data_IF_812739077047
#
_entry.id   IF_812739077047
#
_cell.length_a   1.000
_cell.length_b   1.000
_cell.length_c   1.000
_cell.angle_alpha   90.00
_cell.angle_beta   90.00
_cell.angle_gamma   90.00
#
_symmetry.space_group_name_H-M   'P 1'
#
loop_
_entity.id
_entity.type
_entity.pdbx_description
1 polymer ?
#
# COMPACT_ATOMS: atom_id res chain seq x y z
N UNK A 1 18.00 4.52 13.55
CA UNK A 1 18.34 5.94 14.30
C UNK A 1 18.26 6.76 12.63
N UNK A 2 17.41 7.75 12.90
CA UNK A 2 17.63 9.01 11.27
C UNK A 2 19.12 9.63 11.67
N UNK A 3 19.21 9.80 10.24
CA UNK A 3 20.52 10.72 9.77
C UNK A 3 19.96 12.37 10.25
N UNK A 4 20.87 12.82 10.81
CA UNK A 4 20.72 14.70 10.99
C UNK A 4 20.17 15.04 9.66
N UNK A 5 20.56 14.58 8.31
CA UNK A 5 19.87 15.04 7.32
C UNK A 5 18.83 14.55 7.28
N UNK A 6 18.12 13.29 7.85
CA UNK A 6 16.88 12.81 7.17
C UNK A 6 16.05 13.28 8.54
N UNK A 7 16.46 13.47 9.58
CA UNK A 7 15.98 14.48 11.15
C UNK A 7 15.18 15.92 10.29
N UNK A 8 16.15 16.82 9.75
CA UNK A 8 15.85 18.48 9.11
C UNK A 8 14.93 18.27 8.38
N UNK A 9 15.21 16.94 6.90
CA UNK A 9 13.90 16.73 6.55
C UNK A 9 12.36 16.44 6.80
N UNK A 10 12.44 15.86 7.99
CA UNK A 10 11.48 15.36 8.67
C UNK A 10 11.02 16.52 9.44
N UNK A 11 11.97 17.41 9.40
CA UNK A 11 10.90 18.40 10.38
C UNK A 11 11.35 18.40 12.00
N UNK A 12 12.28 17.45 12.60
CA UNK A 12 12.64 16.90 13.66
C UNK A 12 14.07 17.97 14.21
N UNK A 13 14.63 17.56 15.03
CA UNK A 13 15.74 18.14 15.56
C UNK A 13 16.76 17.01 15.42
N UNK A 14 17.76 17.31 14.67
CA UNK A 14 19.08 16.59 14.25
C UNK A 14 20.22 16.64 15.25
N UNK A 15 19.94 17.63 16.51
CA UNK A 15 20.67 18.04 17.49
C UNK A 15 20.45 16.89 18.92
N UNK A 16 19.68 16.33 18.41
CA UNK A 16 18.74 15.68 19.82
C UNK A 16 17.80 14.33 19.55
N UNK A 17 18.82 13.31 19.91
CA UNK A 17 18.59 11.57 19.87
C UNK A 17 17.08 11.21 20.16
N UNK A 18 16.28 12.17 21.13
CA UNK A 18 15.35 11.86 21.74
C UNK A 18 14.39 12.24 20.64
N UNK A 19 14.50 13.03 19.49
CA UNK A 19 13.56 13.59 18.90
C UNK A 19 13.62 12.43 17.27
N UNK A 20 12.50 12.27 17.20
CA UNK A 20 12.34 10.68 16.68
C UNK A 20 11.30 11.43 15.87
N UNK A 21 11.44 11.50 14.28
CA UNK A 21 9.89 11.77 13.12
C UNK A 21 9.66 10.46 13.26
N UNK A 22 7.52 11.29 12.28
CA UNK A 22 6.71 10.32 13.07
C UNK A 22 7.36 9.39 11.81
N UNK A 23 6.68 8.34 11.63
CA UNK A 23 7.10 7.03 10.91
C UNK A 23 5.99 5.76 11.06
N UNK A 24 4.79 6.19 9.92
CA UNK A 24 3.47 5.61 10.32
C UNK A 24 3.33 3.90 10.12
N UNK A 25 4.49 3.25 8.92
CA UNK A 25 4.65 2.56 8.30
C UNK A 25 5.99 1.80 8.43
N UNK A 26 6.47 2.18 8.97
CA UNK A 26 7.98 1.84 9.93
C UNK A 26 9.03 1.27 8.76
N UNK A 27 9.17 2.33 7.30
CA UNK A 27 10.06 1.64 6.64
C UNK A 27 11.19 2.18 6.68
N UNK A 28 11.65 3.50 7.25
CA UNK A 28 12.69 3.98 7.87
C UNK A 28 12.55 5.43 7.37
N UNK A 29 11.67 5.51 6.32
CA UNK A 29 11.26 7.18 6.40
C UNK A 29 10.15 7.91 6.83
N UNK A 30 10.48 9.10 7.39
CA UNK A 30 9.26 9.71 8.16
C UNK A 30 8.58 10.14 7.15
N UNK A 31 7.14 10.30 7.10
CA UNK A 31 5.98 10.58 7.11
C UNK A 31 5.78 12.10 5.96
N UNK A 32 6.79 12.96 6.65
CA UNK A 32 7.33 14.15 5.92
C UNK A 32 8.00 14.04 4.82
N UNK A 33 8.42 13.21 4.87
CA UNK A 33 9.29 12.84 3.26
C UNK A 33 9.01 11.64 2.64
N UNK A 34 7.62 10.73 2.79
CA UNK A 34 7.85 9.39 2.77
C UNK A 34 6.31 10.18 2.16
N UNK A 35 5.64 9.43 0.65
CA UNK A 35 4.61 9.49 -0.30
C UNK A 35 3.86 7.67 0.22
N UNK A 36 4.26 6.80 0.77
CA UNK A 36 3.89 5.91 0.95
C UNK A 36 3.50 5.68 2.46
N UNK A 37 3.12 6.89 3.13
CA UNK A 37 3.00 6.91 4.59
C UNK A 37 1.47 6.39 4.75
N UNK A 38 1.11 5.33 3.63
CA UNK A 38 -0.51 4.68 4.20
C UNK A 38 0.00 3.58 4.05
N UNK A 39 0.86 2.89 5.13
CA UNK A 39 0.96 1.31 5.55
C UNK A 39 1.91 0.84 4.40
N UNK A 40 3.39 1.54 3.76
CA UNK A 40 4.61 1.08 3.57
C UNK A 40 4.51 0.31 2.69
N UNK A 41 5.59 -0.22 2.12
CA UNK A 41 6.22 -1.33 0.92
C UNK A 41 5.30 -2.73 0.83
N UNK A 42 4.33 -2.48 1.66
CA UNK A 42 3.07 -3.77 1.18
C UNK A 42 1.90 -3.29 1.03
N UNK A 43 1.90 -1.69 1.24
CA UNK A 43 -0.02 -1.32 0.91
C UNK A 43 -0.44 -1.67 -0.52
N UNK A 44 -1.25 -2.89 -0.26
CA UNK A 44 -2.05 -3.40 -1.97
C UNK A 44 -3.46 -2.72 -1.48
N UNK A 45 -4.00 -1.59 -2.39
CA UNK A 45 -5.10 -1.29 -2.18
C UNK A 45 -6.09 -2.50 -2.20
N UNK A 46 -7.13 -2.09 -1.73
CA UNK A 46 -8.35 -3.45 -1.21
C UNK A 46 -9.07 -3.64 -2.43
N UNK A 47 -8.49 -2.86 -3.72
CA UNK A 47 -8.89 -3.61 -5.13
C UNK A 47 -8.15 -3.93 -6.13
N UNK A 48 -6.79 -3.87 -5.33
CA UNK A 48 -5.28 -4.41 -6.30
C UNK A 48 -5.07 -5.86 -5.92
N UNK A 49 -5.70 -6.20 -4.49
CA UNK A 49 -5.61 -7.26 -3.86
C UNK A 49 -6.61 -8.64 -4.41
N UNK A 50 -6.47 -9.11 -5.78
CA UNK A 50 -7.54 -10.01 -6.30
C UNK A 50 -8.38 -10.84 -5.36
N UNK A 51 -9.30 -9.57 -4.55
CA UNK A 51 -10.28 -10.36 -3.89
C UNK A 51 -11.26 -9.07 -3.94
N UNK A 52 -12.29 -8.88 -5.32
CA UNK A 52 -13.06 -7.85 -5.32
C UNK A 52 -14.14 -7.94 -4.57
N UNK A 53 -14.63 -6.50 -3.59
CA UNK A 53 -15.08 -7.33 -2.91
C UNK A 53 -16.64 -7.21 -3.95
N UNK A 54 -17.17 -8.25 -3.30
CA UNK A 54 -18.23 -8.70 -3.78
C UNK A 54 -18.62 -9.64 -5.01
N UNK A 55 -18.10 -9.36 -6.29
CA UNK A 55 -18.21 -9.95 -7.76
C UNK A 55 -17.42 -10.58 -7.91
N UNK A 56 -15.76 -11.22 -7.48
CA UNK A 56 -14.35 -11.64 -8.27
C UNK A 56 -14.91 -13.20 -8.95
N UNK A 57 -15.54 -14.48 -7.98
CA UNK A 57 -16.25 -15.70 -8.01
C UNK A 57 -17.40 -15.62 -9.19
N UNK A 58 -18.72 -14.74 -9.07
CA UNK A 58 -19.41 -14.40 -10.59
C UNK A 58 -18.84 -14.14 -11.71
N UNK A 59 -18.12 -13.00 -11.79
CA UNK A 59 -17.45 -12.83 -13.05
C UNK A 59 -16.90 -14.04 -13.89
N UNK A 60 -16.05 -15.09 -13.06
CA UNK A 60 -15.16 -15.81 -13.60
C UNK A 60 -16.18 -17.41 -14.68
N UNK A 61 -17.03 -17.32 -13.67
CA UNK A 61 -18.72 -18.23 -13.48
C UNK A 61 -19.68 -18.02 -14.73
N UNK A 62 -19.54 -16.42 -15.00
CA UNK A 62 -20.54 -16.06 -15.67
C UNK A 62 -19.52 -16.45 -17.23
N UNK A 63 -18.61 -16.23 -17.10
CA UNK A 63 -17.30 -16.12 -18.28
C UNK A 63 -17.18 -17.51 -18.99
N UNK A 64 -17.19 -18.45 -17.59
CA UNK A 64 -16.91 -19.76 -18.08
C UNK A 64 -18.72 -20.58 -18.94
N UNK A 65 -19.33 -19.97 -18.13
CA UNK A 65 -21.23 -20.18 -19.00
C UNK A 65 -21.59 -19.80 -19.91
N UNK A 66 -20.65 -18.85 -20.19
CA UNK A 66 -21.13 -17.44 -21.78
C UNK A 66 -20.04 -19.06 -22.47
N UNK A 67 -19.20 -19.34 -22.34
CA UNK A 67 -18.42 -20.05 -23.43
C UNK A 67 -18.91 -21.58 -23.80
N UNK A 68 -19.81 -21.78 -23.15
CA UNK A 68 -20.32 -23.04 -22.87
C UNK A 68 -21.45 -22.93 -23.43
N UNK A 69 -22.35 -22.04 -23.42
CA UNK A 69 -22.91 -21.65 -24.31
C UNK A 69 -22.80 -21.03 -26.06
N UNK A 70 -21.62 -20.94 -26.49
CA UNK A 70 -21.05 -20.74 -27.52
C UNK A 70 -20.51 -21.72 -28.74
N UNK A 71 -20.46 -22.76 -27.43
CA UNK A 71 -20.16 -24.20 -28.24
C UNK A 71 -21.47 -25.33 -28.91
N UNK A 72 -22.47 -24.68 -28.74
CA UNK A 72 -23.53 -25.39 -29.49
C UNK A 72 -23.96 -24.81 -30.67
N UNK A 73 -22.92 -24.86 -31.54
CA UNK A 73 -23.64 -24.65 -33.49
C UNK A 73 -22.39 -26.88 -33.68
#
# INVERSE_FOLDING_TARGET
DYSDADEAACGSNPLNVNSIPTDTDYDGICDAIDNDNTDGPGYVPPDEGGSTPGFGLISALAVLALAALARRD
#
